data_IF_641841329731
#
_entry.id   IF_641841329731
#
_cell.length_a   1.000
_cell.length_b   1.000
_cell.length_c   1.000
_cell.angle_alpha   90.00
_cell.angle_beta   90.00
_cell.angle_gamma   90.00
#
_symmetry.space_group_name_H-M   'P 1'
#
loop_
_entity.id
_entity.type
_entity.pdbx_description
1 polymer ?
#
# COMPACT_ATOMS: atom_id res chain seq x y z
N UNK A 1 17.53 -28.96 18.57
CA UNK A 1 18.05 -27.49 17.65
C UNK A 1 17.55 -26.76 18.53
N UNK A 2 18.61 -25.45 18.60
CA UNK A 2 18.69 -24.42 19.02
C UNK A 2 17.62 -23.15 18.27
N UNK A 3 16.87 -22.28 17.94
CA UNK A 3 15.78 -21.40 17.90
C UNK A 3 17.03 -20.94 16.16
N UNK A 4 17.68 -20.51 16.51
CA UNK A 4 18.71 -19.97 15.41
C UNK A 4 19.34 -20.99 14.38
N UNK A 5 19.64 -21.87 15.25
CA UNK A 5 19.74 -23.15 14.44
C UNK A 5 18.86 -23.86 13.62
N UNK A 6 17.60 -23.48 14.08
CA UNK A 6 16.22 -24.09 12.87
C UNK A 6 16.30 -22.78 12.53
N UNK A 7 16.14 -21.69 12.17
CA UNK A 7 15.90 -20.48 11.38
C UNK A 7 17.20 -20.52 10.02
N UNK A 8 18.34 -20.66 10.61
CA UNK A 8 19.52 -21.13 9.34
C UNK A 8 19.03 -21.94 8.64
N UNK A 9 18.49 -23.65 9.37
CA UNK A 9 18.49 -24.39 8.87
C UNK A 9 16.77 -24.66 6.75
N UNK A 10 15.79 -23.79 7.71
CA UNK A 10 14.79 -23.59 7.34
C UNK A 10 15.07 -22.06 6.17
N UNK A 11 15.97 -21.33 6.61
CA UNK A 11 16.53 -20.59 5.68
C UNK A 11 16.85 -21.34 4.28
N UNK A 12 18.08 -22.14 4.51
CA UNK A 12 18.98 -22.86 3.76
C UNK A 12 17.67 -23.70 2.91
N UNK A 13 16.20 -24.47 3.19
CA UNK A 13 15.52 -24.82 2.57
C UNK A 13 13.84 -24.27 2.12
N UNK A 14 14.54 -22.67 1.85
CA UNK A 14 13.04 -21.58 1.91
C UNK A 14 12.17 -22.19 0.82
N UNK A 15 12.88 -22.35 -0.44
CA UNK A 15 11.90 -22.54 -1.67
C UNK A 15 11.41 -24.15 -1.41
N UNK A 16 11.59 -24.79 -1.04
CA UNK A 16 10.46 -26.00 -0.88
C UNK A 16 9.97 -26.30 0.05
N UNK A 17 10.04 -25.35 1.16
CA UNK A 17 9.12 -25.19 2.74
C UNK A 17 7.99 -23.78 1.84
N UNK A 18 8.27 -23.04 0.94
CA UNK A 18 7.22 -21.90 0.40
C UNK A 18 6.58 -23.11 0.14
N UNK A 19 7.21 -23.78 -1.19
CA UNK A 19 5.76 -24.65 -2.46
C UNK A 19 5.23 -25.07 -1.60
N UNK A 20 5.83 -25.82 0.02
CA UNK A 20 4.94 -27.51 0.35
C UNK A 20 3.68 -26.48 1.26
N UNK A 21 4.58 -25.14 2.24
CA UNK A 21 3.66 -24.30 2.61
C UNK A 21 1.89 -23.91 1.92
N UNK A 22 2.31 -23.02 0.88
CA UNK A 22 1.13 -22.43 0.09
C UNK A 22 0.99 -23.69 -0.99
N UNK A 23 0.93 -24.46 -0.87
CA UNK A 23 0.19 -25.76 -1.86
C UNK A 23 0.22 -24.69 -3.39
N UNK A 24 0.67 -24.07 -3.78
CA UNK A 24 0.88 -23.28 -5.20
C UNK A 24 2.05 -23.53 -5.82
N UNK A 25 1.70 -23.06 -7.21
CA UNK A 25 3.39 -23.09 -7.83
C UNK A 25 4.10 -20.99 -7.97
N UNK A 26 4.64 -21.13 -8.18
CA UNK A 26 4.98 -19.66 -8.10
C UNK A 26 4.28 -18.94 -9.33
N UNK A 27 4.22 -18.22 -9.36
CA UNK A 27 3.14 -16.81 -10.52
C UNK A 27 4.72 -15.84 -11.18
N UNK A 28 5.41 -15.79 -10.14
CA UNK A 28 6.77 -15.51 -10.84
C UNK A 28 8.33 -16.23 -10.30
N UNK A 29 9.10 -16.01 -10.95
CA UNK A 29 10.48 -16.71 -10.92
C UNK A 29 11.64 -15.42 -11.23
N UNK A 30 12.22 -15.09 -10.07
CA UNK A 30 13.40 -14.10 -10.21
C UNK A 30 15.11 -15.26 -9.88
N UNK A 31 16.01 -14.78 -9.67
CA UNK A 31 17.37 -15.02 -9.40
C UNK A 31 17.54 -15.24 -7.87
N UNK A 32 16.48 -14.49 -7.09
CA UNK A 32 16.72 -14.55 -5.81
C UNK A 32 15.53 -14.35 -5.12
N UNK A 33 14.32 -14.63 -5.95
CA UNK A 33 13.51 -14.22 -5.52
C UNK A 33 12.36 -14.96 -5.94
N UNK A 34 11.37 -16.17 -5.18
CA UNK A 34 9.72 -16.25 -5.82
C UNK A 34 8.40 -15.76 -5.34
N UNK A 35 7.33 -15.32 -5.77
CA UNK A 35 6.52 -14.96 -5.42
C UNK A 35 5.37 -16.12 -5.68
N UNK A 36 4.15 -15.84 -4.94
CA UNK A 36 3.15 -16.42 -5.01
C UNK A 36 1.66 -15.75 -4.97
N UNK A 37 0.72 -16.41 -5.01
CA UNK A 37 -0.67 -15.17 -4.84
C UNK A 37 -1.13 -14.48 -6.39
N UNK A 38 -2.06 -13.68 -6.37
CA UNK A 38 -2.56 -12.92 -7.52
C UNK A 38 -1.57 -11.80 -7.73
N UNK A 39 -1.29 -11.88 -8.94
CA UNK A 39 0.10 -10.67 -9.43
C UNK A 39 1.16 -10.85 -8.10
N UNK A 40 1.79 -12.00 -8.24
CA UNK A 40 2.82 -12.12 -7.23
C UNK A 40 2.61 -11.41 -5.99
N UNK A 41 2.00 -11.14 -5.47
CA UNK A 41 1.73 -10.50 -4.04
C UNK A 41 2.77 -10.99 -2.91
N UNK A 42 2.69 -12.20 -2.63
CA UNK A 42 3.44 -13.02 -1.86
C UNK A 42 5.05 -13.22 -2.30
N UNK A 43 6.28 -12.28 -1.70
CA UNK A 43 7.38 -12.49 -2.15
C UNK A 43 8.15 -13.36 -1.48
N UNK A 44 9.30 -14.27 -1.76
CA UNK A 44 9.71 -15.45 -1.04
C UNK A 44 11.33 -14.88 -1.48
N UNK A 45 12.36 -14.85 -0.44
CA UNK A 45 13.62 -15.03 -0.30
C UNK A 45 13.95 -15.99 -0.90
N UNK A 46 14.76 -16.58 -2.21
CA UNK A 46 15.17 -17.86 -2.25
C UNK A 46 17.08 -17.79 -2.47
N UNK A 47 17.62 -16.79 -2.35
CA UNK A 47 18.68 -16.47 -2.62
C UNK A 47 19.07 -14.97 -1.89
N UNK A 48 20.83 -14.73 -1.89
CA UNK A 48 20.73 -13.56 -1.69
C UNK A 48 21.34 -13.27 0.13
N UNK A 49 21.17 -12.01 0.51
CA UNK A 49 21.70 -11.88 1.82
C UNK A 49 20.16 -11.53 2.12
N UNK A 50 19.50 -11.67 2.04
CA UNK A 50 17.65 -12.17 2.66
C UNK A 50 17.01 -13.13 2.33
N UNK A 51 18.03 -14.18 1.96
CA UNK A 51 17.38 -15.44 1.91
C UNK A 51 16.57 -16.01 3.41
N UNK A 52 15.18 -16.69 2.81
CA UNK A 52 14.67 -17.39 4.30
C UNK A 52 13.80 -15.92 4.63
N UNK A 53 13.68 -14.87 4.01
CA UNK A 53 12.46 -14.02 4.44
C UNK A 53 11.58 -13.80 3.10
N UNK A 54 10.35 -13.56 3.62
CA UNK A 54 9.16 -13.32 3.02
C UNK A 54 8.38 -12.02 3.62
N UNK A 55 7.56 -11.70 2.38
CA UNK A 55 7.27 -10.44 2.47
C UNK A 55 5.67 -10.32 1.49
N UNK A 56 4.35 -10.47 2.33
CA UNK A 56 2.83 -9.93 1.53
C UNK A 56 2.90 -8.61 1.35
N UNK A 57 3.10 -8.04 0.02
CA UNK A 57 2.77 -6.77 -0.50
C UNK A 57 1.14 -6.74 -0.48
N UNK A 58 0.23 -7.78 -0.25
CA UNK A 58 -1.78 -7.72 -0.15
C UNK A 58 -1.87 -7.41 0.83
N UNK A 59 -0.52 -7.57 1.96
CA UNK A 59 -0.94 -7.73 3.36
C UNK A 59 0.24 -6.62 4.54
N UNK A 60 0.15 -7.17 5.85
CA UNK A 60 1.30 -6.19 6.48
C UNK A 60 2.40 -7.48 6.84
N UNK A 61 2.36 -9.00 6.33
CA UNK A 61 2.97 -9.84 6.61
C UNK A 61 4.49 -9.68 6.20
N UNK A 62 5.18 -9.83 7.30
CA UNK A 62 6.73 -9.94 6.56
C UNK A 62 7.65 -10.61 7.93
N UNK A 63 8.52 -11.35 7.45
CA UNK A 63 9.37 -12.20 8.58
C UNK A 63 10.30 -13.20 7.81
N UNK A 64 10.82 -13.87 9.28
CA UNK A 64 11.54 -15.19 8.23
C UNK A 64 11.13 -16.20 8.11
N UNK A 65 11.87 -17.12 7.57
CA UNK A 65 10.88 -18.45 7.45
C UNK A 65 9.27 -19.32 8.65
N UNK A 66 10.33 -19.01 9.84
CA UNK A 66 9.54 -19.67 10.90
C UNK A 66 8.17 -18.45 11.13
N UNK A 67 8.00 -17.19 10.43
CA UNK A 67 7.20 -16.57 10.52
C UNK A 67 6.34 -17.02 9.07
N UNK A 68 6.99 -17.14 8.21
CA UNK A 68 6.34 -17.53 7.15
C UNK A 68 5.43 -18.95 7.14
N UNK A 69 5.58 -19.60 8.29
CA UNK A 69 4.96 -20.92 8.55
C UNK A 69 3.81 -20.50 9.37
N UNK A 70 3.95 -19.47 10.06
CA UNK A 70 2.97 -19.03 11.02
C UNK A 70 1.80 -18.15 10.62
N UNK A 71 2.44 -17.83 9.38
CA UNK A 71 1.57 -16.82 8.31
C UNK A 71 0.69 -17.98 7.68
N UNK A 72 1.31 -19.35 6.74
CA UNK A 72 0.75 -19.89 5.96
C UNK A 72 -0.85 -20.92 6.72
N UNK A 73 0.10 -21.19 7.97
CA UNK A 73 -0.52 -22.26 8.94
C UNK A 73 -1.61 -21.28 9.74
N UNK A 74 -1.53 -20.37 9.92
CA UNK A 74 -2.57 -19.27 10.84
C UNK A 74 -2.26 -20.15 12.18
N UNK A 75 -1.07 -20.62 12.62
CA UNK A 75 -0.64 -21.04 14.17
C UNK A 75 0.05 -20.35 15.28
N UNK A 76 0.07 -20.46 16.45
CA UNK A 76 1.05 -19.81 17.41
C UNK A 76 2.68 -20.46 16.65
N UNK A 77 3.32 -19.38 17.76
CA UNK A 77 4.83 -19.34 17.62
C UNK A 77 5.58 -20.76 17.81
N UNK A 78 4.86 -21.35 19.04
CA UNK A 78 5.21 -22.89 19.88
C UNK A 78 4.82 -23.88 18.70
N UNK A 79 3.75 -23.95 17.90
CA UNK A 79 3.33 -25.18 16.67
C UNK A 79 3.95 -24.72 15.24
N UNK A 80 4.19 -23.73 15.08
CA UNK A 80 5.01 -23.58 14.28
C UNK A 80 6.83 -23.92 14.48
N UNK A 81 7.28 -23.96 15.44
CA UNK A 81 8.35 -24.61 16.01
C UNK A 81 8.29 -25.71 16.14
N UNK A 82 7.76 -26.67 16.21
CA UNK A 82 7.76 -27.73 16.46
C UNK A 82 6.91 -28.42 14.98
N UNK A 83 6.33 -27.86 14.25
CA UNK A 83 6.01 -28.53 13.25
C UNK A 83 7.61 -28.06 12.38
N UNK A 84 8.35 -27.03 12.01
CA UNK A 84 9.32 -26.75 11.58
C UNK A 84 10.84 -27.69 11.96
N UNK A 85 10.72 -28.23 13.10
CA UNK A 85 11.47 -29.59 13.62
C UNK A 85 11.41 -30.58 13.14
N UNK A 86 9.44 -30.69 13.09
CA UNK A 86 9.93 -32.54 12.46
C UNK A 86 9.27 -32.29 10.91
N UNK A 87 9.39 -31.15 10.26
CA UNK A 87 9.73 -30.97 8.63
C UNK A 87 11.20 -31.32 8.21
N UNK A 88 12.12 -30.34 9.02
CA UNK A 88 13.25 -30.74 8.85
C UNK A 88 13.86 -31.84 9.01
N UNK A 89 13.49 -32.61 10.10
CA UNK A 89 13.95 -34.15 10.30
C UNK A 89 13.12 -35.31 9.64
N UNK A 90 12.13 -34.85 8.62
CA UNK A 90 11.62 -35.65 7.59
C UNK A 90 12.60 -36.03 6.73
N UNK A 91 12.77 -37.42 6.73
CA UNK A 91 13.57 -37.93 5.39
C UNK A 91 13.07 -36.81 3.62
N UNK A 92 14.13 -37.03 2.72
CA UNK A 92 13.77 -36.51 1.43
C UNK A 92 12.45 -37.47 0.98
N UNK A 93 11.83 -37.23 0.84
CA UNK A 93 10.14 -38.26 0.42
C UNK A 93 9.37 -38.79 0.93
N UNK A 94 9.82 -38.62 2.22
CA UNK A 94 8.79 -38.85 3.59
C UNK A 94 7.38 -37.98 3.06
N UNK A 95 6.08 -38.67 3.90
CA UNK A 95 4.78 -37.37 3.58
C UNK A 95 5.24 -36.61 5.07
N UNK A 96 5.23 -35.27 4.85
CA UNK A 96 5.60 -34.39 5.79
C UNK A 96 4.65 -34.34 7.04
N UNK A 97 4.25 -34.35 8.05
CA UNK A 97 3.23 -34.17 8.89
C UNK A 97 2.13 -33.43 8.62
N UNK A 98 0.91 -34.13 8.32
CA UNK A 98 -0.52 -34.07 7.71
C UNK A 98 -0.51 -32.19 8.38
N UNK A 99 -0.61 -31.49 7.36
CA UNK A 99 -0.84 -29.75 7.25
C UNK A 99 -1.97 -30.07 8.35
N UNK A 100 -2.73 -29.26 9.45
CA UNK A 100 -3.61 -29.28 10.29
C UNK A 100 -4.86 -28.95 8.90
N UNK A 101 -6.32 -28.99 9.11
CA UNK A 101 -7.04 -28.07 8.11
C UNK A 101 -7.14 -26.88 7.90
N UNK A 102 -6.83 -26.20 6.57
CA UNK A 102 -6.69 -24.80 6.66
C UNK A 102 -7.34 -24.16 6.95
N UNK A 103 -7.33 -23.18 7.92
CA UNK A 103 -8.75 -22.52 8.40
C UNK A 103 -9.04 -22.22 7.08
N UNK A 104 -10.03 -21.77 7.41
CA UNK A 104 -11.01 -21.09 5.93
C UNK A 104 -10.17 -20.19 5.22
N UNK A 105 -9.75 -20.16 4.73
CA UNK A 105 -9.12 -19.30 4.22
C UNK A 105 -10.03 -17.20 4.29
N UNK A 106 -9.61 -16.66 5.07
CA UNK A 106 -9.71 -15.28 4.86
C UNK A 106 -10.40 -15.16 3.89
N UNK A 107 -11.66 -14.86 3.71
CA UNK A 107 -12.92 -14.51 3.18
C UNK A 107 -12.12 -14.21 1.67
N UNK A 108 -12.17 -14.46 0.79
CA UNK A 108 -11.59 -13.65 -0.91
C UNK A 108 -11.86 -13.08 -0.72
N UNK A 109 -11.39 -11.67 -0.98
CA UNK A 109 -11.16 -10.49 -0.91
C UNK A 109 -12.60 -10.31 -1.93
N UNK A 110 -13.70 -9.09 -1.11
CA UNK A 110 -14.99 -9.16 -1.90
C UNK A 110 -14.42 -8.94 -3.30
N UNK A 111 -15.25 -9.17 -4.09
CA UNK A 111 -15.50 -9.66 -5.63
C UNK A 111 -15.06 -7.83 -6.05
N UNK A 112 -14.32 -7.72 -6.98
CA UNK A 112 -13.75 -6.04 -6.77
C UNK A 112 -15.20 -5.05 -7.38
N UNK A 113 -16.22 -5.67 -7.93
CA UNK A 113 -17.30 -5.37 -8.19
C UNK A 113 -18.11 -4.59 -6.75
N UNK A 114 -18.10 -5.58 -5.80
CA UNK A 114 -18.19 -5.14 -4.12
C UNK A 114 -17.76 -4.52 -3.35
N UNK A 115 -16.32 -4.05 -4.63
CA UNK A 115 -15.48 -3.30 -3.31
C UNK A 115 -15.63 -1.81 -3.76
N UNK A 116 -15.95 -1.79 -5.48
CA UNK A 116 -16.30 -0.31 -5.65
C UNK A 116 -17.76 -0.34 -5.58
N UNK A 117 -18.90 -1.01 -5.36
CA UNK A 117 -19.98 -0.40 -4.80
C UNK A 117 -20.03 -0.43 -3.40
N UNK A 118 -19.67 -0.73 -2.47
CA UNK A 118 -19.15 -0.26 -0.80
C UNK A 118 -18.68 1.17 -0.91
N UNK A 119 -17.28 1.31 -1.99
CA UNK A 119 -16.47 2.80 -2.59
C UNK A 119 -18.12 4.18 -2.27
N UNK A 120 -18.73 3.39 -3.59
CA UNK A 120 -19.57 4.60 -4.33
C UNK A 120 -20.84 4.33 -2.78
N UNK A 121 -21.64 3.71 -1.93
CA UNK A 121 -22.22 3.75 -1.05
C UNK A 121 -21.52 4.96 0.02
N UNK A 122 -20.27 4.23 0.50
CA UNK A 122 -19.75 5.03 1.60
C UNK A 122 -19.16 6.75 1.24
N UNK A 123 -18.97 6.66 -0.18
CA UNK A 123 -19.11 7.73 -0.58
C UNK A 123 -20.28 8.81 -0.62
N UNK A 124 -21.22 8.49 -1.20
CA UNK A 124 -22.97 8.96 -1.02
C UNK A 124 -22.91 9.34 0.47
N UNK A 125 -22.84 8.41 1.38
CA UNK A 125 -23.12 8.54 2.69
C UNK A 125 -22.62 9.39 3.84
N UNK A 126 -21.04 10.46 3.02
CA UNK A 126 -19.85 10.80 3.49
C UNK A 126 -20.64 12.48 3.33
N UNK A 127 -19.74 13.41 4.55
CA UNK A 127 -20.30 14.87 4.85
C UNK A 127 -19.30 15.64 3.60
N UNK A 128 -19.39 16.82 3.40
CA UNK A 128 -18.55 17.43 3.24
C UNK A 128 -17.76 17.63 4.20
N UNK A 129 -15.97 17.62 3.84
CA UNK A 129 -15.28 17.72 4.75
C UNK A 129 -14.73 18.57 5.85
N UNK A 130 -15.39 20.14 5.50
CA UNK A 130 -15.49 21.14 6.25
C UNK A 130 -15.97 21.08 7.42
N UNK A 131 -15.37 21.96 8.28
CA UNK A 131 -16.09 21.56 9.64
C UNK A 131 -16.38 20.23 10.21
N UNK A 132 -15.66 18.99 10.07
CA UNK A 132 -15.50 18.14 10.02
C UNK A 132 -13.68 17.25 11.00
N UNK A 133 -13.97 16.31 11.70
CA UNK A 133 -12.57 15.63 12.01
C UNK A 133 -11.18 16.01 10.82
N UNK A 134 -12.06 15.86 9.39
CA UNK A 134 -11.19 15.99 8.37
C UNK A 134 -10.95 16.89 7.92
N UNK A 135 -10.90 18.16 8.08
CA UNK A 135 -10.35 19.58 8.27
C UNK A 135 -9.38 20.03 9.43
N UNK A 136 -9.74 19.23 10.72
CA UNK A 136 -9.29 19.53 11.53
C UNK A 136 -8.22 18.50 11.55
N UNK A 137 -8.08 17.14 11.34
CA UNK A 137 -6.40 16.29 10.42
C UNK A 137 -5.81 17.35 9.98
N UNK A 138 -6.68 17.86 8.89
CA UNK A 138 -5.84 18.02 7.69
C UNK A 138 -4.91 20.05 8.25
N UNK A 139 -5.55 20.67 9.08
CA UNK A 139 -5.41 21.49 9.85
C UNK A 139 -4.29 20.86 11.33
N UNK A 140 -4.16 19.67 11.80
CA UNK A 140 -2.86 19.51 12.35
C UNK A 140 -1.91 19.40 11.67
N UNK A 141 -1.83 19.06 10.24
CA UNK A 141 -0.53 18.99 9.77
C UNK A 141 -0.31 20.29 8.54
N UNK A 142 -0.98 21.40 9.39
CA UNK A 142 -0.91 22.66 8.29
C UNK A 142 -1.17 22.91 7.10
N UNK A 143 -2.58 22.14 7.09
CA UNK A 143 -3.03 21.93 5.31
C UNK A 143 -4.45 22.44 5.79
N UNK A 144 -4.86 23.37 4.10
CA UNK A 144 -6.33 23.70 3.90
C UNK A 144 -6.90 23.27 3.54
N UNK A 145 -8.14 22.63 3.68
CA UNK A 145 -8.94 22.31 2.57
C UNK A 145 -9.30 23.20 1.67
N UNK A 146 -8.62 23.55 0.35
CA UNK A 146 -8.92 24.35 -0.63
C UNK A 146 -9.19 23.73 -1.96
N UNK A 147 -10.90 23.91 -1.72
CA UNK A 147 -11.39 23.50 -3.06
C UNK A 147 -11.75 22.18 -3.87
N UNK A 148 -10.99 21.49 -2.40
CA UNK A 148 -11.44 19.80 -2.66
C UNK A 148 -12.04 19.12 -2.72
N UNK A 149 -13.02 19.54 -3.26
CA UNK A 149 -13.99 18.65 -4.28
C UNK A 149 -13.96 16.73 -3.72
N UNK A 150 -12.66 16.46 -4.09
CA UNK A 150 -12.72 14.89 -3.97
C UNK A 150 -12.68 14.62 -2.22
N UNK A 151 -12.38 15.19 -1.67
CA UNK A 151 -12.62 14.73 -0.08
C UNK A 151 -13.53 15.24 0.70
N UNK A 152 -13.93 13.94 1.26
CA UNK A 152 -15.48 13.98 2.34
C UNK A 152 -14.92 13.73 3.75
N UNK A 153 -15.89 13.63 4.57
CA UNK A 153 -15.83 13.15 5.97
C UNK A 153 -16.79 12.32 6.08
N UNK A 154 -16.55 10.87 6.44
CA UNK A 154 -17.86 9.69 6.96
C UNK A 154 -17.45 9.50 8.55
N UNK A 155 -18.31 10.13 9.73
CA UNK A 155 -18.38 9.49 10.79
C UNK A 155 -18.37 7.99 11.56
N UNK A 156 -18.60 7.02 10.71
CA UNK A 156 -18.33 5.69 10.85
C UNK A 156 -18.40 5.07 9.91
N UNK A 157 -17.21 5.59 8.92
CA UNK A 157 -16.50 4.62 7.82
C UNK A 157 -16.32 3.36 8.21
N UNK A 158 -16.52 2.57 6.83
CA UNK A 158 -16.66 1.15 7.65
C UNK A 158 -15.22 0.53 7.29
N UNK A 159 -14.88 -0.86 8.06
CA UNK A 159 -13.58 -1.13 8.50
C UNK A 159 -13.89 -2.33 8.75
N UNK A 160 -12.78 -2.70 7.61
CA UNK A 160 -12.21 -4.80 7.88
C UNK A 160 -12.47 -5.12 9.60
N UNK A 161 -13.54 -6.36 10.14
CA UNK A 161 -13.43 -6.84 11.08
C UNK A 161 -12.12 -7.10 11.95
N UNK A 162 -11.21 -7.38 11.11
CA UNK A 162 -10.03 -7.52 11.66
C UNK A 162 -8.87 -6.13 12.21
N UNK A 163 -9.47 -5.10 12.09
CA UNK A 163 -8.70 -3.77 12.03
C UNK A 163 -9.57 -2.76 13.19
N UNK A 164 -10.53 -3.31 13.96
CA UNK A 164 -11.09 -2.52 14.15
C UNK A 164 -13.01 -1.76 14.20
N UNK A 165 -13.36 -1.68 14.97
CA UNK A 165 -15.04 -0.94 14.60
C UNK A 165 -14.72 -0.01 13.43
N UNK A 166 -15.81 0.39 12.22
CA UNK A 166 -16.30 1.24 12.21
C UNK A 166 -15.79 2.84 12.44
N UNK A 167 -15.43 3.51 12.27
CA UNK A 167 -15.15 4.87 12.81
C UNK A 167 -14.97 6.11 11.78
N UNK A 168 -14.30 7.33 12.79
CA UNK A 168 -14.47 8.67 11.75
C UNK A 168 -13.12 8.26 10.46
N UNK A 169 -13.25 9.10 9.44
CA UNK A 169 -12.52 8.78 8.15
C UNK A 169 -12.29 9.99 7.42
N UNK A 170 -11.21 10.40 6.94
CA UNK A 170 -11.55 11.38 5.86
C UNK A 170 -11.09 10.52 4.36
N UNK A 171 -12.62 10.37 3.34
CA UNK A 171 -12.79 9.69 2.07
C UNK A 171 -12.31 10.91 1.38
N UNK A 172 -11.52 9.77 -0.05
CA UNK A 172 -11.16 10.66 -1.11
C UNK A 172 -11.61 9.78 -2.09
N UNK A 173 -12.05 10.53 -3.21
CA UNK A 173 -12.41 10.05 -4.26
C UNK A 173 -11.62 9.86 -5.45
N UNK A 174 -11.25 8.24 -5.39
CA UNK A 174 -10.52 8.01 -6.53
C UNK A 174 -11.12 7.81 -7.78
N UNK A 175 -10.40 8.49 -9.11
CA UNK A 175 -11.16 8.35 -10.44
C UNK A 175 -9.52 7.84 -10.93
N UNK A 176 -10.23 7.10 -12.32
CA UNK A 176 -9.20 7.10 -13.42
C UNK A 176 -8.26 7.83 -14.01
N UNK A 177 -7.16 7.91 -13.91
CA UNK A 177 -6.11 9.06 -14.19
C UNK A 177 -6.20 9.19 -15.72
N UNK A 178 -6.69 8.71 -16.63
CA UNK A 178 -6.79 8.70 -17.99
C UNK A 178 -8.61 9.42 -18.23
N UNK A 179 -9.53 8.57 -17.68
CA UNK A 179 -10.95 9.05 -18.34
C UNK A 179 -11.90 9.45 -17.13
N UNK A 180 -11.07 9.75 -16.03
CA UNK A 180 -11.88 10.50 -14.44
C UNK A 180 -13.15 10.11 -14.13
N UNK A 181 -12.99 8.83 -14.51
CA UNK A 181 -14.22 8.04 -14.34
C UNK A 181 -13.92 7.70 -12.46
N UNK A 182 -15.15 7.87 -12.10
CA UNK A 182 -15.01 7.25 -9.84
C UNK A 182 -14.61 5.74 -10.74
N UNK A 183 -13.46 4.75 -9.89
CA UNK A 183 -12.59 3.92 -9.59
C UNK A 183 -12.78 3.18 -8.25
N UNK A 184 -13.31 4.03 -7.15
CA UNK A 184 -13.01 3.97 -5.94
C UNK A 184 -13.08 5.41 -4.73
N UNK A 185 -12.39 4.40 -3.42
CA UNK A 185 -12.17 5.40 -2.62
C UNK A 185 -11.02 4.92 -1.40
N UNK A 186 -10.36 6.24 -1.63
CA UNK A 186 -9.21 6.23 -0.35
C UNK A 186 -10.02 6.28 0.93
N UNK A 187 -9.56 5.60 1.76
CA UNK A 187 -10.28 6.00 3.14
C UNK A 187 -8.92 6.17 4.41
N UNK A 188 -8.74 7.24 4.77
CA UNK A 188 -7.96 7.27 5.83
C UNK A 188 -8.94 7.45 7.25
N UNK A 189 -8.36 6.63 8.22
CA UNK A 189 -9.01 6.60 9.37
C UNK A 189 -8.14 7.35 10.44
N UNK A 190 -9.20 8.39 11.18
CA UNK A 190 -8.68 9.54 12.00
C UNK A 190 -8.90 8.36 13.04
N UNK A 191 -8.27 9.55 14.41
CA UNK A 191 -8.10 9.66 15.88
C UNK A 191 -9.68 9.88 16.19
N UNK A 192 -10.36 10.03 17.27
CA UNK A 192 -11.79 10.71 17.67
C UNK A 192 -11.57 11.97 18.02
N UNK A 193 -10.53 12.29 18.03
CA UNK A 193 -10.15 14.49 17.99
C UNK A 193 -9.76 14.69 16.45
N UNK A 194 -9.67 14.34 15.77
CA UNK A 194 -9.17 14.61 14.74
C UNK A 194 -7.97 14.95 14.19
N UNK A 195 -7.22 14.71 15.84
CA UNK A 195 -5.51 15.47 15.84
C UNK A 195 -4.60 14.82 15.21
N UNK A 196 -4.96 13.38 14.96
CA UNK A 196 -3.91 12.81 13.70
C UNK A 196 -4.61 11.47 12.90
N UNK A 197 -4.46 10.45 12.64
CA UNK A 197 -4.54 9.19 12.12
C UNK A 197 -4.81 8.46 13.11
N UNK A 198 -5.81 7.60 12.99
CA UNK A 198 -6.14 6.31 13.86
C UNK A 198 -5.21 5.42 14.65
N UNK A 199 -4.89 4.95 15.56
CA UNK A 199 -3.58 4.11 15.93
C UNK A 199 -4.48 2.65 15.29
N UNK A 200 -2.98 1.52 15.11
CA UNK A 200 -3.20 0.77 14.92
C UNK A 200 -2.68 -0.12 13.32
N UNK A 201 -2.59 -0.85 12.89
CA UNK A 201 -3.36 -1.15 12.00
C UNK A 201 -3.74 -0.90 10.28
N UNK A 202 -3.07 -0.56 9.81
CA UNK A 202 -4.39 -0.14 8.48
C UNK A 202 -5.26 0.97 8.43
N UNK A 203 -4.52 1.80 8.79
CA UNK A 203 -5.33 3.10 9.16
C UNK A 203 -5.58 4.05 8.01
N UNK A 204 -4.96 3.12 6.63
CA UNK A 204 -5.28 3.91 5.27
C UNK A 204 -5.95 2.88 4.05
N UNK A 205 -7.12 2.61 3.59
CA UNK A 205 -7.66 1.10 2.76
C UNK A 205 -8.22 2.13 1.90
N UNK A 206 -7.41 1.34 0.58
CA UNK A 206 -8.83 1.25 -0.44
C UNK A 206 -9.61 0.45 -0.83
N UNK A 207 -10.71 1.20 -1.36
CA UNK A 207 -11.98 0.25 -1.83
C UNK A 207 -11.67 0.85 -3.49
N UNK A 208 -12.19 -0.56 -4.09
CA UNK A 208 -12.50 -0.41 -5.34
C UNK A 208 -11.06 -0.33 -6.15
N UNK A 209 -10.83 -0.42 -7.68
CA UNK A 209 -10.03 -0.51 -8.37
C UNK A 209 -8.78 0.64 -7.69
N UNK A 210 -7.53 0.40 -8.33
CA UNK A 210 -6.02 1.41 -8.17
C UNK A 210 -6.73 2.80 -9.05
N UNK A 211 -6.72 4.20 -8.61
CA UNK A 211 -6.90 5.11 -9.46
C UNK A 211 -5.76 6.45 -8.27
N UNK A 212 -6.21 7.32 -9.26
CA UNK A 212 -6.18 8.82 -8.47
C UNK A 212 -6.95 9.72 -7.71
N UNK A 213 -6.20 10.74 -6.74
CA UNK A 213 -7.11 11.26 -6.36
C UNK A 213 -6.76 12.58 -6.77
N UNK A 214 -7.68 13.32 -7.97
CA UNK A 214 -7.52 14.62 -8.22
C UNK A 214 -7.61 15.99 -7.49
N UNK A 215 -6.58 16.39 -6.87
CA UNK A 215 -7.29 17.46 -5.69
C UNK A 215 -7.01 18.51 -6.39
N UNK A 216 -6.79 18.95 -7.52
CA UNK A 216 -6.93 19.83 -8.29
C UNK A 216 -7.47 19.67 -10.11
N UNK A 217 -8.11 20.65 -10.62
CA UNK A 217 -8.08 19.75 -12.15
C UNK A 217 -6.77 20.14 -13.19
N UNK A 218 -6.72 19.45 -13.82
CA UNK A 218 -5.72 19.75 -14.93
C UNK A 218 -5.82 20.85 -16.40
N UNK A 219 -5.54 22.51 -15.30
CA UNK A 219 -5.76 23.56 -16.56
C UNK A 219 -4.39 23.87 -17.30
N UNK A 220 -3.63 22.76 -17.22
CA UNK A 220 -2.37 23.28 -18.53
C UNK A 220 -1.86 21.85 -18.94
N UNK A 221 -0.17 22.25 -19.19
CA UNK A 221 0.35 21.05 -19.47
C UNK A 221 1.28 20.28 -18.59
N UNK A 222 1.38 20.98 -17.65
CA UNK A 222 2.02 20.41 -16.44
C UNK A 222 0.76 19.76 -15.25
N UNK A 223 1.35 18.30 -15.22
CA UNK A 223 1.02 17.69 -13.87
C UNK A 223 1.75 17.58 -12.85
N UNK A 224 1.80 17.38 -11.36
CA UNK A 224 1.86 17.08 -10.50
C UNK A 224 1.64 15.67 -10.16
N UNK A 225 2.14 15.13 -9.61
CA UNK A 225 1.97 13.60 -8.72
C UNK A 225 3.09 13.34 -7.45
N UNK A 226 2.11 12.92 -6.27
CA UNK A 226 3.04 12.73 -5.17
C UNK A 226 2.24 11.02 -4.51
N UNK A 227 3.20 10.62 -3.81
CA UNK A 227 2.18 9.71 -3.00
C UNK A 227 1.05 9.57 -2.38
N UNK A 228 0.79 10.60 -1.41
CA UNK A 228 -0.13 10.74 0.05
C UNK A 228 -0.92 11.99 -0.76
N UNK A 229 -2.09 12.46 0.22
CA UNK A 229 -3.19 13.80 0.01
C UNK A 229 -2.32 14.54 0.55
N UNK A 230 -1.46 14.44 1.55
CA UNK A 230 -0.86 15.14 2.44
C UNK A 230 0.32 15.90 1.70
N UNK A 231 0.87 15.27 1.26
CA UNK A 231 1.96 15.24 0.34
C UNK A 231 2.03 16.59 -0.70
N UNK A 232 0.53 15.86 -1.51
CA UNK A 232 0.14 16.58 -2.86
C UNK A 232 -0.62 17.99 -2.16
N UNK A 233 -1.32 18.13 -1.26
CA UNK A 233 -1.53 19.65 -0.50
C UNK A 233 -0.61 20.20 0.00
N UNK A 234 0.83 19.67 0.40
CA UNK A 234 1.50 20.71 0.67
C UNK A 234 1.96 21.13 -0.08
N UNK A 235 2.46 20.24 -1.28
CA UNK A 235 3.01 20.54 -2.47
C UNK A 235 2.37 22.16 -3.00
N UNK A 236 0.97 21.85 -2.99
CA UNK A 236 0.27 22.67 -3.83
C UNK A 236 0.15 23.91 -3.07
N UNK A 237 0.20 24.25 -1.58
CA UNK A 237 -0.31 25.00 -0.76
C UNK A 237 1.17 25.54 -0.16
N UNK A 238 2.06 25.24 -0.16
CA UNK A 238 2.96 25.79 0.29
C UNK A 238 4.69 26.04 -0.84
N UNK A 239 4.35 25.04 -1.52
CA UNK A 239 5.36 25.23 -2.62
C UNK A 239 4.85 25.71 -4.20
N UNK A 240 3.45 26.39 -4.22
CA UNK A 240 2.89 26.50 -5.47
C UNK A 240 3.20 26.17 -6.40
N UNK A 241 2.54 24.31 -6.42
CA UNK A 241 2.75 23.96 -7.86
C UNK A 241 1.51 23.60 -7.69
N UNK A 242 1.03 23.52 -8.70
CA UNK A 242 -0.25 22.74 -9.19
C UNK A 242 -0.92 22.77 -10.97
N UNK A 243 -1.57 21.57 -11.06
CA UNK A 243 -2.02 20.79 -9.87
C UNK A 243 -1.21 19.67 -9.45
N UNK A 244 -1.47 18.86 -8.26
CA UNK A 244 -0.98 17.71 -7.89
C UNK A 244 -1.54 17.01 -7.20
N UNK A 245 -1.84 15.60 -8.23
CA UNK A 245 -2.50 14.47 -7.67
C UNK A 245 -1.80 13.88 -6.52
N UNK A 246 -2.80 13.11 -5.43
CA UNK A 246 -2.17 11.88 -5.24
C UNK A 246 -2.70 10.43 -5.91
N UNK A 247 -1.55 9.64 -5.58
CA UNK A 247 -1.50 8.17 -6.46
C UNK A 247 -2.05 6.79 -5.56
N UNK A 248 -1.61 7.41 -4.09
CA UNK A 248 -2.20 6.46 -2.68
C UNK A 248 -1.19 5.66 -2.05
N UNK A 249 -0.42 5.07 -2.87
CA UNK A 249 0.84 4.51 -2.26
C UNK A 249 1.87 4.64 -3.78
N UNK A 250 2.97 4.04 -3.33
CA UNK A 250 4.05 4.20 -4.42
C UNK A 250 4.26 3.28 -5.68
N UNK A 251 3.54 2.03 -5.15
CA UNK A 251 3.30 1.30 -6.38
C UNK A 251 2.37 1.85 -7.62
N UNK A 252 1.31 2.67 -7.53
CA UNK A 252 0.63 3.19 -8.20
C UNK A 252 1.27 4.29 -8.37
N UNK A 253 2.41 5.14 -8.12
CA UNK A 253 3.30 6.02 -8.70
C UNK A 253 3.88 5.65 -10.07
N UNK A 254 4.86 4.63 -9.35
CA UNK A 254 5.42 3.85 -10.64
C UNK A 254 4.75 3.26 -11.84
N UNK A 255 3.45 3.14 -11.92
CA UNK A 255 2.42 2.74 -12.65
C UNK A 255 1.33 3.71 -13.35
N UNK A 256 1.97 5.05 -12.88
CA UNK A 256 1.12 6.38 -13.27
C UNK A 256 1.33 6.47 -14.36
N UNK A 257 0.09 6.10 -15.87
CA UNK A 257 -0.26 6.20 -16.71
C UNK A 257 0.08 7.87 -17.70
N UNK A 258 0.01 8.04 -19.06
CA UNK A 258 0.27 9.05 -19.59
C UNK A 258 -1.31 9.49 -19.39
N UNK A 259 -1.54 10.48 -18.89
CA UNK A 259 -2.55 11.11 -18.63
C UNK A 259 -2.92 12.18 -19.92
N UNK A 260 -4.08 11.94 -20.73
CA UNK A 260 -4.59 13.04 -21.70
C UNK A 260 -4.53 14.49 -21.56
N UNK A 261 -3.79 15.22 -22.33
CA UNK A 261 -3.60 16.90 -22.12
C UNK A 261 -2.55 17.13 -21.34
N UNK A 262 -2.12 16.63 -20.79
CA UNK A 262 -0.30 16.80 -19.78
C UNK A 262 0.62 16.60 -20.56
N UNK A 263 1.82 17.55 -20.89
CA UNK A 263 2.70 17.40 -21.52
C UNK A 263 3.91 17.12 -21.09
N UNK A 264 3.91 17.10 -19.58
CA UNK A 264 5.10 16.90 -18.47
C UNK A 264 4.25 16.63 -17.44
N UNK A 265 5.35 15.31 -16.69
CA UNK A 265 4.59 15.26 -15.32
C UNK A 265 6.09 15.36 -14.61
N UNK A 266 5.74 16.06 -13.41
CA UNK A 266 6.58 16.43 -11.89
C UNK A 266 6.30 15.65 -10.86
N UNK A 267 7.22 14.40 -10.61
CA UNK A 267 6.70 13.27 -9.09
C UNK A 267 7.13 14.18 -8.29
N UNK A 268 6.54 14.44 -7.31
CA UNK A 268 7.25 14.72 -6.19
C UNK A 268 7.14 13.22 -5.12
N UNK A 269 8.57 12.49 -5.06
CA UNK A 269 8.91 11.64 -4.60
C UNK A 269 8.86 12.08 -2.85
N UNK A 270 8.77 10.78 -1.72
CA UNK A 270 9.66 10.79 -0.78
C UNK A 270 11.17 10.30 -0.86
N UNK A 271 11.53 10.98 -0.27
CA UNK A 271 13.35 10.79 -0.31
C UNK A 271 13.45 9.65 0.38
N UNK A 272 12.59 8.33 0.10
CA UNK A 272 12.94 7.06 0.64
C UNK A 272 13.33 5.99 -0.62
N UNK A 273 14.05 4.97 -0.45
CA UNK A 273 14.39 4.01 -1.13
C UNK A 273 12.64 3.33 -2.66
N UNK A 274 11.81 3.19 -2.11
CA UNK A 274 10.62 2.85 -2.40
C UNK A 274 9.87 3.83 -3.35
N UNK A 275 10.39 4.96 -2.56
CA UNK A 275 9.72 6.33 -3.11
C UNK A 275 10.50 6.89 -4.72
N UNK A 276 11.32 6.55 -4.37
CA UNK A 276 12.64 7.24 -5.14
C UNK A 276 12.67 6.17 -6.61
N UNK A 277 12.42 4.92 -6.36
CA UNK A 277 12.34 3.62 -7.46
C UNK A 277 11.21 4.07 -8.29
N UNK A 278 9.73 4.37 -7.27
CA UNK A 278 8.24 4.54 -8.45
C UNK A 278 8.48 6.09 -8.86
N UNK A 279 9.12 6.72 -8.34
CA UNK A 279 9.40 8.16 -9.11
C UNK A 279 10.18 7.87 -10.57
N UNK A 280 11.57 7.15 -10.71
CA UNK A 280 12.13 6.60 -11.92
C UNK A 280 11.34 6.14 -12.66
N UNK A 281 10.64 5.02 -12.58
CA UNK A 281 9.68 4.33 -12.88
C UNK A 281 8.72 5.33 -14.43
N UNK A 282 7.88 5.68 -13.18
CA UNK A 282 6.92 6.93 -13.21
C UNK A 282 7.90 7.79 -15.02
N UNK A 283 8.93 8.49 -14.73
CA UNK A 283 9.35 9.85 -15.26
C UNK A 283 9.77 8.82 -16.50
N UNK A 284 10.49 7.82 -16.42
CA UNK A 284 11.25 6.97 -17.43
C UNK A 284 10.28 6.38 -18.20
N UNK A 285 8.58 6.18 -17.92
CA UNK A 285 7.13 5.68 -18.32
C UNK A 285 7.01 7.03 -19.53
N UNK A 286 7.07 8.40 -18.53
CA UNK A 286 6.54 9.66 -19.46
C UNK A 286 7.26 9.71 -20.48
N UNK A 287 8.94 9.95 -20.37
CA UNK A 287 9.89 10.18 -21.18
C UNK A 287 9.94 8.93 -22.55
N UNK A 288 9.54 7.67 -22.21
CA UNK A 288 9.50 6.97 -23.32
C UNK A 288 8.27 7.29 -23.99
N UNK A 289 7.37 7.97 -23.94
CA UNK A 289 5.99 8.37 -24.64
C UNK A 289 6.21 9.74 -24.91
N UNK A 290 7.41 10.19 -25.19
CA UNK A 290 7.89 11.47 -25.03
C UNK A 290 7.62 12.60 -25.12
N UNK A 291 6.96 12.64 -23.63
CA UNK A 291 6.20 13.74 -22.62
C UNK A 291 7.65 14.06 -21.71
N UNK A 292 7.99 15.29 -21.16
CA UNK A 292 8.52 15.77 -19.74
C UNK A 292 8.02 14.85 -18.87
N UNK A 293 9.30 14.61 -18.30
CA UNK A 293 9.51 14.65 -16.66
C UNK A 293 10.40 14.76 -16.36
N UNK A 294 9.96 15.15 -14.50
CA UNK A 294 10.82 15.38 -14.17
C UNK A 294 10.54 14.75 -12.18
N UNK A 295 11.99 14.78 -11.63
CA UNK A 295 11.42 14.15 -10.12
C UNK A 295 11.73 15.03 -9.11
N UNK A 296 11.47 15.28 -8.12
CA UNK A 296 11.27 16.25 -7.31
C UNK A 296 11.55 15.80 -5.84
N UNK A 297 12.33 15.49 -4.96
CA UNK A 297 12.81 15.18 -4.16
C UNK A 297 12.84 15.60 -3.11
N UNK A 298 12.48 16.33 -1.53
CA UNK A 298 13.25 16.79 -0.64
C UNK A 298 14.45 16.42 -0.17
N UNK A 299 15.20 17.04 0.57
CA UNK A 299 16.93 16.65 0.77
C UNK A 299 16.80 15.21 1.83
N UNK A 300 15.61 14.98 2.38
CA UNK A 300 15.69 13.68 3.58
C UNK A 300 14.31 13.94 3.64
N UNK A 301 13.45 12.49 4.17
CA UNK A 301 12.02 12.63 4.75
C UNK A 301 11.03 12.93 3.54
N UNK A 302 10.08 13.32 4.05
CA UNK A 302 8.82 13.20 3.39
C UNK A 302 8.64 14.67 3.34
N UNK A 303 7.64 14.61 2.02
CA UNK A 303 7.71 16.68 2.04
C UNK A 303 6.53 17.17 3.03
N UNK A 304 6.27 17.11 3.96
CA UNK A 304 5.00 17.56 4.67
C UNK A 304 6.02 17.90 5.93
N UNK A 305 7.01 16.79 6.34
CA UNK A 305 8.44 17.87 7.26
C UNK A 305 9.40 18.79 6.77
N UNK A 306 9.47 18.59 5.46
CA UNK A 306 10.30 19.30 4.63
C UNK A 306 10.10 20.90 4.29
N UNK A 307 8.56 20.81 4.26
CA UNK A 307 8.01 22.11 3.93
C UNK A 307 7.65 22.76 5.17
N UNK A 308 7.91 21.85 6.33
CA UNK A 308 7.26 22.46 7.59
C UNK A 308 8.32 23.16 8.41
N UNK A 309 9.51 23.70 7.96
CA UNK A 309 10.55 24.36 8.23
C UNK A 309 10.65 25.31 7.46
N UNK A 310 9.86 26.13 6.57
CA UNK A 310 10.14 26.83 5.45
C UNK A 310 9.11 28.45 5.35
N UNK A 311 9.11 28.39 6.88
CA UNK A 311 8.50 30.15 7.13
C UNK A 311 9.63 30.36 8.28
N UNK A 312 10.82 31.24 7.22
CA UNK A 312 11.46 32.26 8.01
C UNK A 312 10.70 33.50 7.30
#
# INVERSE_FOLDING_TARGET
MKLEELKSALADRIEPLALELLQAAPTMRARDEIRFGRKGALAVRVAGPKRGTFCDYSGSAKGDALSLIQYARQCEPREAFRWARAWLGAAPGSLAPPLPPKPPTPTASPPESATIDLARRLWGEALPARGTLAEMYLASRGLALEGAAPLRFHPRCWRNKGYGPPGPALLALMTCAETAEPVGAHCTYLAPDGSAKAEGERVKVMLGRSGVIRLAPLEGPALGIAEGIETALAVMQRAGWRPVWAATCAGAVGRFPIVPGAASLAVFADADPPGMAAARQAAQRWRNAGKGARIIAPPSGDWDEALKGGRQ
#
